data_IF_459075887585
#
_entry.id   IF_459075887585
#
_cell.length_a   1.000
_cell.length_b   1.000
_cell.length_c   1.000
_cell.angle_alpha   90.00
_cell.angle_beta   90.00
_cell.angle_gamma   90.00
#
_symmetry.space_group_name_H-M   'P 1'
#
loop_
_entity.id
_entity.type
_entity.pdbx_description
1 polymer ?
#
# COMPACT_ATOMS: atom_id res chain seq x y z
N UNK A 1 -66.07 6.03 41.84
CA UNK A 1 -64.68 4.89 41.69
C UNK A 1 -64.36 5.66 40.44
N UNK A 2 -62.94 6.00 39.51
CA UNK A 2 -62.60 6.97 39.08
C UNK A 2 -62.53 5.34 37.44
N UNK A 3 -63.07 5.81 36.31
CA UNK A 3 -62.40 5.07 35.17
C UNK A 3 -61.04 5.81 34.62
N UNK A 4 -60.33 4.20 34.61
CA UNK A 4 -59.09 4.63 34.03
C UNK A 4 -58.55 4.08 32.63
N UNK A 5 -58.75 5.41 32.22
CA UNK A 5 -58.54 5.44 30.22
C UNK A 5 -57.21 5.28 30.38
N UNK A 6 -56.80 3.42 29.38
CA UNK A 6 -55.36 3.31 28.74
C UNK A 6 -55.67 3.43 27.44
N UNK A 7 -54.16 4.76 27.21
CA UNK A 7 -53.58 4.74 25.89
C UNK A 7 -52.98 3.59 25.52
N UNK A 8 -53.17 3.51 24.65
CA UNK A 8 -52.20 2.16 23.82
C UNK A 8 -51.43 3.21 22.39
N UNK A 9 -50.04 3.64 23.16
CA UNK A 9 -49.53 4.05 21.80
C UNK A 9 -48.85 2.46 21.07
N UNK A 10 -49.03 3.07 19.57
CA UNK A 10 -49.42 1.94 18.53
C UNK A 10 -47.89 2.75 18.35
N UNK A 11 -46.70 1.81 18.37
CA UNK A 11 -45.16 2.56 17.64
C UNK A 11 -45.14 1.85 16.09
N UNK A 12 -45.40 2.45 15.48
CA UNK A 12 -45.02 2.21 13.87
C UNK A 12 -43.80 2.45 13.81
N UNK A 13 -42.68 1.30 13.62
CA UNK A 13 -41.77 1.53 13.32
C UNK A 13 -42.08 0.70 11.79
N UNK A 14 -41.19 2.20 11.11
CA UNK A 14 -41.07 2.24 9.59
C UNK A 14 -39.84 2.01 9.08
N UNK A 15 -39.41 0.44 8.55
CA UNK A 15 -38.13 0.34 8.11
C UNK A 15 -38.14 0.75 6.75
N UNK A 16 -37.24 1.92 6.64
CA UNK A 16 -36.86 2.37 5.56
C UNK A 16 -36.08 1.09 5.04
N UNK A 17 -36.91 0.49 3.66
CA UNK A 17 -35.73 -0.33 2.87
C UNK A 17 -34.68 0.33 2.41
N UNK A 18 -33.49 0.14 2.86
CA UNK A 18 -32.33 0.94 1.82
C UNK A 18 -32.42 0.19 0.55
N UNK A 19 -32.30 1.39 -0.27
CA UNK A 19 -31.89 1.25 -1.87
C UNK A 19 -30.90 0.00 -2.00
N UNK A 20 -30.85 -1.16 -2.05
CA UNK A 20 -30.02 -2.30 -2.60
C UNK A 20 -29.08 -1.69 -3.62
N UNK A 21 -28.13 -0.84 -4.40
CA UNK A 21 -27.79 -0.89 -5.14
C UNK A 21 -26.97 -2.06 -5.53
N UNK A 22 -27.69 -3.00 -6.70
CA UNK A 22 -26.60 -4.01 -7.70
C UNK A 22 -25.48 -3.70 -7.18
N UNK A 23 -24.21 -4.50 -7.02
CA UNK A 23 -23.18 -5.04 -7.19
C UNK A 23 -22.39 -4.31 -8.15
N UNK A 24 -21.46 -3.28 -8.32
CA UNK A 24 -21.19 -2.76 -9.53
C UNK A 24 -19.81 -3.97 -9.90
N UNK A 25 -20.54 -4.25 -11.53
CA UNK A 25 -19.40 -5.02 -11.73
C UNK A 25 -17.93 -4.36 -12.45
N UNK A 26 -16.93 -4.37 -11.15
CA UNK A 26 -15.67 -3.88 -11.79
C UNK A 26 -15.04 -4.90 -12.26
N UNK A 27 -14.83 -5.67 -12.16
CA UNK A 27 -14.20 -6.84 -12.44
C UNK A 27 -14.77 -7.76 -13.90
N UNK A 28 -14.16 -7.29 -14.99
CA UNK A 28 -13.96 -8.75 -16.30
C UNK A 28 -13.76 -9.81 -15.85
N UNK A 29 -14.48 -10.87 -17.03
CA UNK A 29 -14.05 -12.33 -17.20
C UNK A 29 -12.83 -12.68 -17.37
N UNK A 30 -11.98 -11.63 -18.10
CA UNK A 30 -10.98 -11.95 -18.55
C UNK A 30 -9.59 -11.62 -17.64
N UNK A 31 -10.06 -10.71 -16.63
CA UNK A 31 -8.95 -10.45 -15.55
C UNK A 31 -9.88 -11.40 -14.14
N UNK A 32 -10.71 -11.91 -13.89
CA UNK A 32 -10.87 -12.95 -13.02
C UNK A 32 -10.08 -14.53 -13.65
N UNK A 33 -10.37 -14.29 -14.63
CA UNK A 33 -9.51 -15.64 -14.98
C UNK A 33 -7.98 -15.59 -14.74
N UNK A 34 -7.30 -14.30 -15.72
CA UNK A 34 -6.03 -14.05 -15.52
C UNK A 34 -5.40 -13.97 -13.96
N UNK A 35 -6.25 -13.42 -13.17
CA UNK A 35 -5.90 -13.39 -11.88
C UNK A 35 -6.11 -15.33 -11.03
N UNK A 36 -6.58 -15.61 -11.60
CA UNK A 36 -6.72 -17.45 -11.38
C UNK A 36 -5.70 -18.08 -11.80
N UNK A 37 -5.17 -18.11 -12.97
CA UNK A 37 -4.42 -18.41 -13.90
C UNK A 37 -2.80 -18.18 -12.94
N UNK A 38 -2.95 -16.88 -12.27
CA UNK A 38 -1.29 -16.01 -11.66
C UNK A 38 -1.39 -17.11 -10.52
N UNK A 39 -2.37 -17.15 -9.33
CA UNK A 39 -2.56 -17.49 -7.98
C UNK A 39 -2.41 -19.47 -8.20
N UNK A 40 -2.52 -20.17 -9.43
CA UNK A 40 -2.34 -21.37 -9.63
C UNK A 40 -1.20 -21.64 -10.09
N UNK A 41 -0.41 -20.83 -10.73
CA UNK A 41 0.92 -20.69 -10.84
C UNK A 41 1.72 -20.71 -9.37
N UNK A 42 1.34 -19.87 -8.14
CA UNK A 42 1.61 -19.81 -7.27
C UNK A 42 1.93 -20.69 -6.39
N UNK A 43 0.67 -21.93 -6.57
CA UNK A 43 0.19 -23.04 -5.77
C UNK A 43 1.64 -23.79 -5.25
N UNK A 44 2.52 -23.48 -6.06
CA UNK A 44 3.90 -24.77 -6.12
C UNK A 44 5.07 -24.40 -5.30
N UNK A 45 4.65 -22.45 -5.57
CA UNK A 45 5.83 -21.85 -5.25
C UNK A 45 5.96 -22.19 -3.26
N UNK A 46 7.27 -22.11 -2.97
CA UNK A 46 7.76 -22.18 -1.53
C UNK A 46 8.25 -21.15 -1.38
N UNK A 47 8.33 -20.69 0.50
CA UNK A 47 8.96 -19.64 0.66
C UNK A 47 9.95 -19.18 0.79
N UNK A 48 10.64 -18.03 0.26
CA UNK A 48 11.34 -16.93 0.78
C UNK A 48 11.45 -15.89 0.88
N UNK A 49 12.10 -15.77 2.36
CA UNK A 49 11.97 -14.43 3.00
C UNK A 49 13.74 -14.21 3.15
N UNK A 50 13.89 -13.00 3.96
CA UNK A 50 15.20 -12.26 4.34
C UNK A 50 16.50 -13.35 4.82
N UNK A 51 16.02 -14.34 5.09
CA UNK A 51 16.99 -15.04 5.26
C UNK A 51 17.53 -16.25 4.36
N UNK A 52 17.33 -15.80 3.16
CA UNK A 52 17.17 -16.57 1.86
C UNK A 52 18.74 -15.87 1.45
N UNK A 53 18.97 -14.91 1.83
CA UNK A 53 20.02 -13.89 0.82
C UNK A 53 20.88 -13.21 2.10
N UNK A 54 21.87 -12.68 1.66
CA UNK A 54 22.56 -12.21 2.69
C UNK A 54 23.35 -11.13 1.99
N UNK A 55 23.66 -9.56 2.57
CA UNK A 55 24.39 -8.45 1.43
C UNK A 55 25.60 -8.18 2.70
N UNK A 56 26.93 -8.86 2.61
CA UNK A 56 28.12 -8.60 3.53
C UNK A 56 28.27 -7.25 3.92
N UNK A 57 27.58 -6.44 3.09
CA UNK A 57 27.23 -4.75 3.79
C UNK A 57 26.30 -4.65 4.63
N UNK A 58 25.24 -5.29 4.64
CA UNK A 58 24.53 -4.95 5.60
C UNK A 58 25.02 -5.27 7.59
N UNK A 59 25.18 -4.23 8.06
CA UNK A 59 25.41 -4.33 9.35
C UNK A 59 24.09 -5.31 10.38
N UNK A 60 23.05 -5.57 9.70
CA UNK A 60 22.08 -6.65 10.56
C UNK A 60 22.73 -7.63 10.59
N UNK A 61 21.77 -8.55 11.00
CA UNK A 61 22.08 -10.17 11.11
C UNK A 61 20.94 -10.84 10.50
N UNK A 62 20.84 -12.36 10.52
CA UNK A 62 20.10 -12.89 9.45
C UNK A 62 18.97 -12.98 8.98
N UNK A 63 17.84 -12.24 10.16
CA UNK A 63 16.21 -12.58 10.36
C UNK A 63 16.27 -10.84 10.24
N UNK A 64 17.38 -10.11 9.87
CA UNK A 64 16.84 -8.31 9.96
C UNK A 64 16.50 -7.65 8.14
N UNK A 65 15.48 -6.99 8.14
CA UNK A 65 15.68 -6.84 6.45
C UNK A 65 16.75 -5.73 6.23
N UNK A 66 17.82 -5.76 4.82
CA UNK A 66 18.65 -5.05 4.64
C UNK A 66 17.72 -4.67 3.45
N UNK A 67 18.46 -3.08 2.45
CA UNK A 67 18.22 -2.30 1.65
C UNK A 67 19.19 -1.21 1.29
N UNK A 68 19.44 -0.99 0.24
CA UNK A 68 20.26 0.25 -0.32
C UNK A 68 19.29 1.27 -0.94
N UNK A 69 19.86 2.67 -0.57
CA UNK A 69 18.89 3.58 -0.78
C UNK A 69 19.31 3.55 -2.27
N UNK A 70 18.18 3.90 -2.97
CA UNK A 70 18.12 3.57 -4.76
C UNK A 70 18.67 4.54 -6.03
N UNK A 71 18.91 5.85 -5.05
CA UNK A 71 20.12 6.82 -5.50
C UNK A 71 21.32 7.47 -4.86
N UNK A 72 21.62 6.42 -4.82
CA UNK A 72 22.87 6.43 -4.21
C UNK A 72 24.18 6.07 -4.89
N UNK A 73 25.04 6.59 -5.05
CA UNK A 73 26.07 6.47 -6.25
C UNK A 73 27.66 6.39 -5.88
N UNK A 74 28.43 5.73 -5.64
CA UNK A 74 29.81 5.87 -6.17
C UNK A 74 30.49 7.54 -6.51
N UNK A 75 31.07 8.08 -5.55
CA UNK A 75 31.35 9.43 -6.22
C UNK A 75 32.61 9.14 -7.14
N UNK A 76 32.56 9.59 -7.94
CA UNK A 76 33.94 9.27 -9.32
C UNK A 76 35.08 10.13 -8.91
N UNK A 77 34.92 11.26 -7.78
CA UNK A 77 35.96 11.92 -7.30
C UNK A 77 36.76 11.85 -6.15
N UNK A 78 35.78 10.61 -5.48
CA UNK A 78 36.26 9.93 -3.99
C UNK A 78 35.84 8.32 -4.35
N UNK A 79 36.55 7.52 -4.98
CA UNK A 79 35.89 6.06 -5.17
C UNK A 79 35.28 5.55 -3.73
N UNK A 80 36.27 5.65 -2.90
CA UNK A 80 36.57 5.36 -1.95
C UNK A 80 35.59 5.92 -0.10
N UNK A 81 34.91 6.78 -0.70
CA UNK A 81 34.33 8.08 -0.07
C UNK A 81 33.10 7.49 -0.05
N UNK A 82 31.83 8.40 1.01
CA UNK A 82 30.77 8.17 0.99
C UNK A 82 30.23 8.56 -0.06
N UNK A 83 28.66 7.68 -0.48
CA UNK A 83 28.44 7.53 -1.78
C UNK A 83 27.77 9.09 -2.02
N UNK A 84 27.35 9.68 -2.83
CA UNK A 84 26.59 10.79 -3.50
C UNK A 84 25.14 10.34 -4.05
N UNK A 85 24.39 11.74 -3.97
CA UNK A 85 22.77 11.25 -4.40
C UNK A 85 22.71 11.90 -5.90
N UNK A 86 21.61 10.83 -6.70
CA UNK A 86 21.36 11.38 -7.92
C UNK A 86 19.98 10.92 -7.89
N UNK A 87 19.01 12.01 -7.59
CA UNK A 87 17.89 11.36 -7.65
C UNK A 87 17.19 11.24 -9.00
N UNK A 88 16.22 10.16 -8.55
CA UNK A 88 15.86 9.52 -9.69
C UNK A 88 16.72 8.19 -10.81
N UNK A 89 18.13 8.21 -10.36
CA UNK A 89 18.90 7.50 -10.87
C UNK A 89 18.88 6.61 -10.42
N UNK A 90 18.09 5.16 -10.25
CA UNK A 90 18.52 3.86 -9.38
C UNK A 90 20.05 3.48 -9.82
N UNK A 91 20.69 3.30 -8.38
CA UNK A 91 22.20 2.65 -8.76
C UNK A 91 21.62 0.64 -8.76
N UNK A 92 21.78 0.65 -10.53
CA UNK A 92 21.90 -0.84 -10.76
C UNK A 92 23.15 -2.12 -9.45
N UNK A 93 23.73 -1.56 -8.96
CA UNK A 93 24.64 -2.21 -7.57
C UNK A 93 24.00 -2.62 -6.54
N UNK A 94 22.94 -1.91 -6.70
CA UNK A 94 22.13 -1.45 -5.14
C UNK A 94 21.36 -3.30 -5.00
N UNK A 95 22.21 -3.67 -3.70
CA UNK A 95 21.42 -5.20 -2.71
C UNK A 95 19.88 -4.93 -2.93
N UNK A 96 19.20 -5.44 -3.46
CA UNK A 96 17.74 -5.62 -3.71
C UNK A 96 16.78 -6.77 -3.44
N UNK A 97 17.71 -8.00 -3.19
CA UNK A 97 17.19 -9.04 -2.65
C UNK A 97 16.33 -9.41 -1.83
N UNK A 98 16.44 -8.73 -0.70
CA UNK A 98 15.27 -8.79 0.30
C UNK A 98 13.83 -8.01 0.16
N UNK A 99 14.03 -6.70 -0.85
CA UNK A 99 13.04 -6.31 -1.10
C UNK A 99 12.29 -7.03 -2.42
N UNK A 100 13.23 -7.68 -3.52
CA UNK A 100 12.53 -8.81 -4.52
C UNK A 100 11.82 -9.82 -3.64
N UNK A 101 12.13 -10.19 -2.43
CA UNK A 101 11.65 -11.35 -1.57
C UNK A 101 10.51 -10.92 -1.05
N UNK A 102 10.46 -9.83 -0.75
CA UNK A 102 8.99 -8.79 -0.29
C UNK A 102 8.06 -8.83 -1.15
N UNK A 103 8.71 -8.27 -2.42
CA UNK A 103 7.25 -7.67 -3.55
C UNK A 103 7.19 -9.53 -4.10
N UNK A 104 7.83 -10.27 -3.72
CA UNK A 104 7.58 -11.92 -4.74
C UNK A 104 6.46 -12.44 -3.32
N UNK A 105 6.58 -12.13 -2.21
CA UNK A 105 5.88 -12.56 -1.09
C UNK A 105 4.27 -11.66 -0.95
N UNK A 106 4.48 -10.73 -1.64
CA UNK A 106 2.98 -9.85 -1.48
C UNK A 106 2.57 -10.13 -2.78
N UNK A 107 3.05 -10.60 -3.97
CA UNK A 107 1.86 -11.12 -4.99
C UNK A 107 1.75 -12.23 -5.13
N UNK A 108 2.80 -13.24 -4.04
CA UNK A 108 2.12 -14.52 -4.19
C UNK A 108 1.16 -14.96 -3.31
N UNK A 109 0.93 -14.30 -1.67
CA UNK A 109 0.01 -14.25 -1.01
C UNK A 109 -1.19 -13.46 -1.73
N UNK A 110 -1.04 -11.90 -2.38
CA UNK A 110 -1.96 -11.94 -2.57
C UNK A 110 -3.11 -12.32 -4.05
N UNK A 111 -2.42 -12.77 -4.87
CA UNK A 111 -2.87 -13.81 -5.75
C UNK A 111 -4.02 -14.81 -5.04
N UNK A 112 -3.02 -15.40 -4.23
CA UNK A 112 -4.05 -16.65 -3.97
C UNK A 112 -4.90 -16.41 -2.83
N UNK A 113 -5.05 -14.95 -2.08
CA UNK A 113 -5.86 -14.68 -1.45
C UNK A 113 -7.04 -14.24 -2.60
N UNK A 114 -6.89 -13.65 -3.55
CA UNK A 114 -8.20 -13.06 -4.77
C UNK A 114 -8.19 -13.78 -5.54
N UNK A 115 -7.38 -15.18 -5.76
CA UNK A 115 -8.67 -16.21 -6.71
C UNK A 115 -9.22 -16.87 -5.33
N UNK A 116 -8.83 -17.18 -4.03
CA UNK A 116 -9.91 -17.68 -2.64
C UNK A 116 -10.71 -16.56 -3.17
N UNK A 117 -10.59 -15.53 -2.79
CA UNK A 117 -12.03 -14.36 -2.93
C UNK A 117 -13.11 -14.64 -3.83
N UNK A 118 -12.31 -14.64 -5.04
CA UNK A 118 -12.92 -14.99 -6.50
C UNK A 118 -13.84 -16.69 -6.63
N UNK A 119 -13.12 -17.43 -5.82
CA UNK A 119 -13.82 -18.96 -5.90
C UNK A 119 -14.27 -19.87 -5.08
N UNK A 120 -13.90 -19.37 -3.47
CA UNK A 120 -14.11 -19.98 -2.10
C UNK A 120 -12.79 -21.33 -2.28
N UNK A 121 -12.12 -21.74 -3.29
CA UNK A 121 -11.37 -22.58 -2.96
C UNK A 121 -10.47 -22.59 -2.09
N UNK A 122 -10.60 -23.23 -1.20
CA UNK A 122 -9.35 -23.70 0.24
C UNK A 122 -8.02 -24.17 -0.39
N UNK A 123 -7.84 -24.76 -1.46
CA UNK A 123 -6.31 -24.83 -1.93
C UNK A 123 -5.32 -23.53 -1.98
N UNK A 124 -6.36 -22.40 -2.69
CA UNK A 124 -5.46 -21.24 -2.25
C UNK A 124 -4.65 -20.64 -1.08
N UNK A 125 -5.74 -21.02 -0.33
CA UNK A 125 -5.62 -20.59 1.49
C UNK A 125 -4.39 -21.82 1.90
N UNK A 126 -4.60 -22.86 1.64
CA UNK A 126 -3.54 -23.80 2.25
C UNK A 126 -2.23 -23.66 1.24
N UNK A 127 -2.29 -23.21 0.41
CA UNK A 127 -1.04 -22.40 -0.36
C UNK A 127 -0.32 -21.30 0.42
N UNK A 128 -1.30 -20.21 0.67
CA UNK A 128 -0.47 -19.05 1.23
C UNK A 128 -0.18 -18.85 2.68
N UNK A 129 -0.52 -20.70 3.78
CA UNK A 129 -0.44 -19.96 4.81
C UNK A 129 1.21 -20.19 5.34
N UNK A 130 1.87 -21.18 4.60
CA UNK A 130 3.36 -21.97 4.92
C UNK A 130 4.06 -20.40 4.31
N UNK A 131 3.37 -19.37 3.05
CA UNK A 131 4.57 -18.18 3.09
C UNK A 131 4.65 -17.11 4.73
N UNK A 132 3.09 -17.05 4.58
CA UNK A 132 2.94 -16.12 5.91
C UNK A 132 3.58 -16.75 7.39
N UNK A 133 3.59 -18.11 7.61
CA UNK A 133 4.38 -18.91 8.69
C UNK A 133 5.80 -18.64 8.69
N UNK A 134 6.44 -18.50 7.42
CA UNK A 134 8.15 -18.29 6.73
C UNK A 134 8.34 -16.95 7.66
N UNK A 135 7.63 -16.08 6.87
CA UNK A 135 7.43 -14.39 7.19
C UNK A 135 7.75 -14.24 8.48
N UNK A 136 6.80 -14.56 9.49
CA UNK A 136 6.42 -13.59 10.53
C UNK A 136 6.61 -14.49 11.72
N UNK A 137 6.75 -16.00 11.64
CA UNK A 137 6.49 -16.85 12.79
C UNK A 137 8.16 -17.31 12.83
N UNK A 138 8.32 -18.08 11.81
CA UNK A 138 9.42 -19.56 11.99
C UNK A 138 10.41 -18.78 12.03
N UNK A 139 11.21 -18.81 13.72
CA UNK A 139 12.39 -18.35 13.86
C UNK A 139 13.40 -18.22 12.60
N UNK A 140 13.42 -19.44 11.97
CA UNK A 140 15.03 -20.24 10.95
C UNK A 140 14.53 -18.41 9.79
N UNK A 141 13.65 -18.54 9.68
CA UNK A 141 12.81 -17.70 8.27
C UNK A 141 12.20 -16.41 8.58
N UNK A 142 11.92 -16.06 9.68
CA UNK A 142 11.22 -14.77 10.25
C UNK A 142 12.13 -13.28 9.76
N UNK A 143 11.21 -12.26 9.00
CA UNK A 143 12.22 -11.23 9.15
C UNK A 143 11.68 -10.70 10.86
N UNK A 144 13.00 -10.15 11.17
CA UNK A 144 12.41 -9.40 12.49
C UNK A 144 11.62 -7.97 12.47
N UNK A 145 10.63 -7.47 13.28
CA UNK A 145 9.60 -6.57 13.20
C UNK A 145 10.53 -5.21 13.49
N UNK A 146 11.07 -4.92 12.39
CA UNK A 146 12.04 -3.43 12.42
C UNK A 146 12.34 -3.37 10.95
N UNK A 147 12.62 -1.85 10.66
CA UNK A 147 13.51 -1.73 9.44
C UNK A 147 14.78 -0.74 9.88
N UNK A 148 15.56 -1.28 10.77
CA UNK A 148 17.31 -1.02 11.51
C UNK A 148 18.16 -0.67 10.32
N UNK A 149 18.34 -1.49 9.12
CA UNK A 149 19.33 -1.46 8.22
C UNK A 149 18.52 -1.24 6.86
N UNK A 150 17.32 -0.73 6.62
CA UNK A 150 16.52 -0.40 5.31
C UNK A 150 17.01 1.13 5.07
N UNK A 151 17.29 0.66 3.59
CA UNK A 151 17.93 1.80 3.11
C UNK A 151 19.47 2.46 3.28
N UNK A 152 20.22 1.75 3.58
CA UNK A 152 21.57 2.45 4.34
C UNK A 152 22.38 2.87 2.98
N UNK A 153 23.39 3.86 2.92
CA UNK A 153 24.11 4.22 2.01
C UNK A 153 25.63 4.28 2.59
N UNK A 154 25.99 3.19 1.76
CA UNK A 154 27.48 3.31 1.88
C UNK A 154 28.26 4.93 2.53
N UNK A 155 28.90 4.44 3.62
CA UNK A 155 29.86 5.63 4.42
C UNK A 155 29.15 6.72 5.08
N UNK A 156 28.01 6.69 5.24
CA UNK A 156 26.89 7.52 5.85
C UNK A 156 26.04 6.59 6.78
N UNK A 157 25.13 5.83 6.65
CA UNK A 157 24.04 5.47 7.58
C UNK A 157 23.98 3.60 6.86
N UNK A 158 23.78 2.66 8.21
CA UNK A 158 23.32 1.61 8.11
C UNK A 158 21.91 1.19 7.88
N UNK A 159 21.26 2.29 7.88
CA UNK A 159 19.22 2.72 7.79
C UNK A 159 19.37 3.78 8.01
N UNK A 160 17.91 3.86 7.67
CA UNK A 160 17.23 5.21 7.51
C UNK A 160 15.92 5.11 7.81
N UNK A 161 14.96 6.30 8.19
CA UNK A 161 13.51 6.20 8.11
C UNK A 161 12.98 5.93 6.86
N UNK A 162 13.31 6.37 5.74
CA UNK A 162 12.98 6.67 4.20
C UNK A 162 13.01 5.22 3.93
N UNK A 163 14.00 4.03 4.42
CA UNK A 163 13.66 2.85 4.32
C UNK A 163 11.71 2.12 4.64
N UNK A 164 11.35 3.50 5.57
CA UNK A 164 10.02 2.41 5.78
C UNK A 164 9.08 2.29 4.76
N UNK A 165 8.94 3.16 3.55
CA UNK A 165 8.39 2.75 2.50
C UNK A 165 8.76 1.30 1.63
N UNK A 166 9.70 0.76 2.15
CA UNK A 166 10.03 -0.42 1.26
C UNK A 166 8.80 -2.03 1.76
N UNK A 167 8.07 -1.34 3.33
CA UNK A 167 7.11 -2.75 3.68
C UNK A 167 5.90 -1.82 3.28
N UNK A 168 6.03 -1.08 2.49
CA UNK A 168 4.35 -0.97 1.85
C UNK A 168 3.38 -2.36 0.65
N UNK A 169 4.17 -3.06 0.92
CA UNK A 169 4.56 -4.15 0.29
C UNK A 169 3.01 -5.17 1.62
N UNK A 170 3.68 -5.02 2.52
CA UNK A 170 3.00 -5.91 3.67
C UNK A 170 0.84 -5.35 3.45
N UNK A 171 0.87 -3.99 3.41
CA UNK A 171 -0.68 -4.08 3.04
C UNK A 171 -1.56 -4.49 2.54
N UNK A 172 -0.69 -5.32 0.95
CA UNK A 172 -1.71 -6.47 0.75
C UNK A 172 -1.45 -7.58 1.11
N UNK A 173 -0.45 -8.30 2.03
CA UNK A 173 -0.19 -9.31 2.91
C UNK A 173 -1.24 -9.15 3.99
N UNK A 174 -1.53 -8.40 4.32
CA UNK A 174 -3.04 -7.98 5.66
C UNK A 174 -4.38 -8.31 5.03
N UNK A 175 -4.06 -7.36 3.13
CA UNK A 175 -5.39 -7.67 3.11
C UNK A 175 -5.98 -8.72 3.01
N UNK A 176 -4.44 -9.62 2.38
CA UNK A 176 -4.77 -11.28 2.00
C UNK A 176 -5.05 -12.13 3.15
N UNK A 177 -4.33 -11.83 4.29
CA UNK A 177 -4.63 -12.65 5.99
C UNK A 177 -6.09 -12.73 6.14
N UNK A 178 -6.78 -11.79 6.27
CA UNK A 178 -7.97 -10.69 6.51
C UNK A 178 -9.04 -11.63 5.35
N UNK A 179 -8.92 -11.61 4.44
CA UNK A 179 -9.71 -12.41 3.24
C UNK A 179 -9.74 -13.85 3.55
N UNK A 180 -8.66 -14.47 4.30
CA UNK A 180 -8.18 -15.94 4.11
C UNK A 180 -8.60 -16.48 5.53
N UNK A 181 -9.01 -15.11 6.73
CA UNK A 181 -9.06 -15.80 8.00
C UNK A 181 -9.64 -17.02 8.32
N UNK A 182 -11.15 -17.13 8.01
CA UNK A 182 -11.65 -18.32 8.03
C UNK A 182 -10.84 -19.88 7.27
N UNK A 183 -9.52 -19.31 7.16
CA UNK A 183 -8.81 -20.66 6.59
C UNK A 183 -7.82 -20.76 7.24
N UNK A 184 -7.43 -19.97 8.32
CA UNK A 184 -6.33 -19.80 9.07
C UNK A 184 -6.12 -20.07 10.30
N UNK A 185 -5.56 -20.83 11.20
CA UNK A 185 -6.05 -21.49 12.30
C UNK A 185 -5.85 -20.53 13.53
N UNK A 186 -6.32 -20.75 14.50
CA UNK A 186 -6.61 -19.14 15.21
C UNK A 186 -5.33 -18.94 15.60
N UNK A 187 -4.18 -19.62 16.12
CA UNK A 187 -3.60 -19.37 16.69
C UNK A 187 -2.42 -19.14 15.70
N UNK A 188 -2.17 -19.54 14.69
CA UNK A 188 -1.39 -18.58 13.62
C UNK A 188 -1.87 -17.42 12.96
N UNK A 189 -3.41 -16.79 12.81
CA UNK A 189 -3.72 -15.78 12.95
C UNK A 189 -3.33 -14.34 14.10
N UNK A 190 -3.36 -15.04 15.27
CA UNK A 190 -2.59 -14.61 16.32
C UNK A 190 -1.45 -14.28 16.36
N UNK A 191 -0.49 -15.03 15.67
CA UNK A 191 0.76 -15.02 15.80
C UNK A 191 0.54 -13.87 14.67
N UNK A 192 0.53 -13.76 13.48
CA UNK A 192 0.49 -12.86 12.56
C UNK A 192 0.75 -11.55 13.35
N UNK A 193 -0.71 -11.31 13.65
CA UNK A 193 -1.15 -10.31 14.66
C UNK A 193 -0.43 -9.71 15.52
N UNK A 194 0.83 -10.85 16.75
CA UNK A 194 1.83 -10.74 17.51
C UNK A 194 2.61 -9.49 16.72
N UNK A 195 3.33 -9.94 15.86
CA UNK A 195 4.36 -9.85 15.09
C UNK A 195 3.90 -8.11 14.26
N UNK A 196 3.09 -7.76 13.90
CA UNK A 196 2.66 -6.64 13.08
C UNK A 196 2.37 -5.69 14.57
N UNK A 197 1.63 -6.33 16.05
CA UNK A 197 1.81 -5.16 17.27
C UNK A 197 3.00 -4.69 17.39
N UNK A 198 4.17 -5.82 16.93
CA UNK A 198 5.69 -5.34 17.57
C UNK A 198 6.09 -4.44 16.31
N UNK A 199 5.66 -4.57 15.01
CA UNK A 199 6.27 -3.90 14.02
C UNK A 199 5.21 -2.44 14.12
N UNK A 200 4.16 -2.26 14.29
CA UNK A 200 3.50 -0.72 14.12
C UNK A 200 3.96 -0.25 15.67
N UNK A 201 4.28 -0.68 16.95
CA UNK A 201 5.22 0.26 18.20
C UNK A 201 6.50 0.33 17.56
N UNK A 202 7.18 0.00 17.19
CA UNK A 202 8.25 0.25 15.62
C UNK A 202 8.38 1.20 15.32
N UNK A 203 7.41 1.36 14.27
CA UNK A 203 6.94 2.18 13.60
C UNK A 203 6.41 3.76 13.90
N UNK A 204 5.74 3.41 15.05
CA UNK A 204 5.87 4.54 15.94
C UNK A 204 6.35 5.06 17.12
N UNK A 205 7.31 4.48 17.35
CA UNK A 205 8.15 4.93 18.59
C UNK A 205 9.86 5.14 18.19
N UNK A 206 10.29 4.38 17.28
CA UNK A 206 11.24 4.17 17.11
C UNK A 206 12.08 5.91 15.94
N UNK A 207 12.90 5.71 16.25
CA UNK A 207 13.35 7.89 15.46
C UNK A 207 13.49 7.66 14.55
N UNK A 208 13.49 6.40 13.43
CA UNK A 208 13.28 6.10 12.13
C UNK A 208 11.87 6.17 11.87
N UNK A 209 10.70 5.75 12.88
CA UNK A 209 9.48 5.49 12.43
C UNK A 209 8.89 6.94 12.43
N UNK A 210 9.55 7.65 13.55
CA UNK A 210 9.34 9.48 13.60
C UNK A 210 9.43 10.08 12.56
N UNK A 211 10.97 10.06 11.66
CA UNK A 211 11.34 10.84 10.99
C UNK A 211 10.75 10.49 9.42
N UNK A 212 10.04 9.23 9.38
CA UNK A 212 9.39 8.81 8.10
C UNK A 212 8.14 9.61 8.18
N UNK A 213 7.59 9.19 9.78
CA UNK A 213 6.10 9.83 9.86
C UNK A 213 6.09 11.73 9.12
N UNK A 214 6.83 12.40 9.87
CA UNK A 214 7.21 13.62 9.48
C UNK A 214 7.90 13.50 8.80
N UNK A 215 8.18 13.26 7.39
CA UNK A 215 7.90 13.49 6.39
C UNK A 215 6.97 14.38 5.16
N UNK A 216 7.14 15.11 4.66
CA UNK A 216 6.66 16.58 4.18
C UNK A 216 6.43 15.30 2.39
N UNK A 217 6.14 14.91 2.13
CA UNK A 217 5.80 13.72 1.07
C UNK A 217 5.60 12.70 0.69
N UNK A 218 5.69 11.95 -0.41
CA UNK A 218 5.06 10.47 -0.36
C UNK A 218 5.48 9.65 0.44
N UNK A 219 6.64 9.67 1.51
CA UNK A 219 6.95 8.99 2.45
C UNK A 219 5.95 9.19 3.86
N UNK A 220 5.49 10.61 3.84
CA UNK A 220 4.53 10.59 5.41
C UNK A 220 3.28 9.72 4.66
N UNK A 221 2.98 9.83 3.52
CA UNK A 221 1.82 9.35 2.50
C UNK A 221 1.63 7.97 3.23
N UNK A 222 3.30 7.14 3.04
CA UNK A 222 3.39 5.79 2.66
C UNK A 222 3.41 5.39 4.32
N UNK A 223 3.65 6.19 4.96
CA UNK A 223 3.48 5.62 6.24
C UNK A 223 2.34 5.89 7.23
N UNK A 224 1.93 6.72 6.84
CA UNK A 224 0.65 6.61 7.45
C UNK A 224 -0.82 5.48 7.08
N UNK A 225 -0.60 5.33 5.29
CA UNK A 225 -0.97 4.65 4.84
C UNK A 225 -0.97 2.61 5.57
N UNK A 226 0.59 2.59 5.70
CA UNK A 226 0.94 1.61 6.48
C UNK A 226 0.40 1.34 7.66
N UNK A 227 0.67 2.90 8.61
CA UNK A 227 -0.16 2.83 9.94
C UNK A 227 -1.50 2.81 10.07
N UNK A 228 -2.66 2.71 9.63
CA UNK A 228 -3.75 2.83 9.16
C UNK A 228 -4.18 1.27 9.00
N UNK A 229 -3.42 0.33 8.41
CA UNK A 229 -3.34 -0.83 7.66
C UNK A 229 -3.36 -1.33 9.04
N UNK A 230 -2.37 -1.24 9.16
CA UNK A 230 -1.80 -2.04 10.48
C UNK A 230 -2.40 -1.94 11.72
N UNK A 231 -2.54 -0.70 12.02
CA UNK A 231 -3.40 -0.42 13.36
C UNK A 231 -5.05 -0.92 13.07
N UNK A 232 -5.64 -1.39 12.11
CA UNK A 232 -6.82 -1.88 11.68
C UNK A 232 -6.47 -3.68 12.25
N UNK A 233 -5.50 -4.01 11.65
CA UNK A 233 -4.95 -5.71 11.69
C UNK A 233 -5.24 -5.70 12.79
N UNK A 234 -4.26 -4.68 13.74
CA UNK A 234 -4.00 -4.93 15.43
C UNK A 234 -5.36 -4.45 16.08
N UNK A 235 -6.47 -3.95 15.98
CA UNK A 235 -7.34 -3.61 16.55
C UNK A 235 -6.72 -2.46 17.77
N UNK A 236 -6.17 -1.40 16.91
CA UNK A 236 -5.59 0.03 17.35
C UNK A 236 -6.12 0.71 16.44
N UNK A 237 -7.52 1.24 17.07
CA UNK A 237 -8.43 2.22 17.30
C UNK A 237 -7.50 3.65 17.59
N UNK A 238 -7.11 3.88 18.66
CA UNK A 238 -6.56 5.29 18.32
C UNK A 238 -5.30 5.52 17.68
N UNK A 239 -4.38 4.84 17.03
CA UNK A 239 -3.71 4.79 15.72
C UNK A 239 -4.28 5.48 14.71
N UNK A 240 -5.35 4.45 14.07
CA UNK A 240 -6.38 4.79 13.17
C UNK A 240 -6.74 6.63 13.23
N UNK A 241 -7.48 6.95 14.40
CA UNK A 241 -8.18 8.47 15.03
C UNK A 241 -6.61 9.18 14.52
N UNK A 242 -5.18 8.77 14.78
CA UNK A 242 -4.08 9.77 14.71
C UNK A 242 -3.88 9.88 13.46
N UNK A 243 -4.19 8.71 12.61
CA UNK A 243 -4.03 9.09 10.89
C UNK A 243 -5.07 10.12 10.37
N UNK A 244 -6.57 9.81 10.45
CA UNK A 244 -7.79 10.56 10.43
C UNK A 244 -6.98 11.90 10.89
N UNK A 245 -6.34 12.43 12.06
CA UNK A 245 -6.52 13.90 12.22
C UNK A 245 -4.64 14.26 11.13
N UNK A 246 -4.06 13.16 11.00
CA UNK A 246 -3.06 13.59 10.27
C UNK A 246 -3.40 14.24 8.24
N UNK A 247 -4.55 13.14 8.37
CA UNK A 247 -4.92 13.63 6.77
C UNK A 247 -5.50 14.80 6.80
N UNK A 248 -6.11 15.32 7.76
CA UNK A 248 -7.06 16.61 8.25
C UNK A 248 -6.23 18.00 8.17
N UNK A 249 -5.14 17.69 8.76
CA UNK A 249 -3.86 18.44 9.08
C UNK A 249 -2.95 18.78 8.43
N UNK A 250 -2.57 17.99 8.12
CA UNK A 250 -0.72 17.54 7.45
C UNK A 250 -0.49 17.05 6.17
N UNK A 251 -1.56 16.09 5.84
CA UNK A 251 -1.60 15.83 4.25
C UNK A 251 -2.27 16.60 3.38
N UNK A 252 -3.58 16.76 3.04
CA UNK A 252 -4.35 17.66 2.40
C UNK A 252 -3.78 18.90 2.36
N UNK A 253 -3.98 19.32 3.85
CA UNK A 253 -3.47 21.31 3.64
C UNK A 253 -2.35 21.47 3.65
N UNK A 254 -1.10 20.38 4.15
CA UNK A 254 0.14 20.70 3.69
C UNK A 254 0.96 20.06 2.16
N UNK A 255 1.06 19.31 1.97
CA UNK A 255 0.60 18.76 0.79
C UNK A 255 0.49 18.87 -0.57
N UNK A 256 -0.93 19.10 -0.85
CA UNK A 256 -1.74 19.31 -1.92
C UNK A 256 -1.93 21.19 -2.13
N UNK A 257 -1.50 21.61 -3.49
CA UNK A 257 -1.96 22.83 -3.76
C UNK A 257 -3.15 22.86 -4.10
N UNK A 258 -3.52 24.14 -4.49
CA UNK A 258 -4.77 24.43 -4.35
C UNK A 258 -5.60 23.63 -6.00
N UNK A 259 -4.76 23.67 -6.82
CA UNK A 259 -5.44 23.12 -8.23
C UNK A 259 -4.99 21.61 -7.81
N UNK A 260 -5.28 21.02 -6.72
CA UNK A 260 -4.79 19.52 -6.76
C UNK A 260 -3.83 18.89 -6.80
N UNK A 261 -2.87 19.34 -7.42
CA UNK A 261 -1.27 18.85 -7.20
C UNK A 261 -0.34 18.43 -6.24
N UNK A 262 0.49 17.94 -6.09
CA UNK A 262 1.22 17.72 -5.22
C UNK A 262 2.64 18.18 -5.35
N UNK A 263 2.74 19.48 -4.86
CA UNK A 263 4.02 20.13 -5.65
C UNK A 263 5.49 19.86 -5.03
N UNK A 264 5.88 18.87 -4.03
CA UNK A 264 6.88 18.05 -3.67
C UNK A 264 7.52 16.97 -4.48
N UNK A 265 6.27 16.31 -5.37
CA UNK A 265 6.14 15.39 -6.03
C UNK A 265 6.46 16.22 -7.58
N UNK A 266 6.09 16.79 -8.16
CA UNK A 266 6.55 18.11 -9.01
C UNK A 266 8.02 18.17 -9.54
N UNK A 267 8.22 18.30 -8.03
CA UNK A 267 9.59 18.57 -8.48
C UNK A 267 10.84 18.09 -8.56
N UNK A 268 10.31 16.86 -8.19
CA UNK A 268 11.31 15.63 -8.41
C UNK A 268 11.93 14.81 -10.45
N UNK A 269 12.84 14.22 -10.68
CA UNK A 269 13.20 13.60 -11.70
C UNK A 269 12.28 12.97 -12.11
N UNK A 270 11.50 12.25 -11.73
CA UNK A 270 10.29 11.78 -12.21
C UNK A 270 9.01 11.90 -11.24
N UNK A 271 8.58 13.22 -12.32
CA UNK A 271 7.66 14.01 -11.63
C UNK A 271 6.03 13.12 -12.03
N UNK A 272 6.29 12.64 -12.76
CA UNK A 272 4.77 11.83 -13.13
C UNK A 272 4.38 10.62 -12.29
N UNK A 273 5.56 9.66 -12.20
CA UNK A 273 5.53 8.65 -11.88
C UNK A 273 5.57 9.18 -9.95
N UNK A 274 5.95 10.30 -9.36
CA UNK A 274 6.00 10.46 -8.27
C UNK A 274 4.16 10.68 -7.81
N UNK A 275 3.79 11.54 -8.75
CA UNK A 275 2.38 11.87 -8.70
C UNK A 275 1.36 11.05 -8.59
N UNK A 276 1.39 10.05 -9.62
CA UNK A 276 0.85 9.16 -9.72
C UNK A 276 0.58 8.02 -8.18
N UNK A 277 2.18 7.73 -8.06
CA UNK A 277 2.35 7.26 -6.81
C UNK A 277 1.98 7.70 -5.02
N UNK A 278 2.18 8.90 -5.03
CA UNK A 278 1.50 9.51 -4.17
C UNK A 278 -0.17 9.61 -3.99
N UNK A 279 -0.51 10.40 -5.31
CA UNK A 279 -2.25 9.80 -5.32
C UNK A 279 -2.59 8.55 -5.27
N UNK A 280 -2.13 7.31 -5.41
CA UNK A 280 -2.39 6.05 -5.70
C UNK A 280 -2.43 6.03 -3.62
N UNK A 281 -1.43 6.07 -3.06
CA UNK A 281 -1.66 6.41 -1.51
C UNK A 281 -2.36 6.90 -0.74
N UNK A 282 -2.10 8.03 -1.86
CA UNK A 282 -2.98 9.21 -0.50
C UNK A 282 -4.50 9.08 -0.94
N UNK A 283 -4.88 8.35 -2.11
CA UNK A 283 -6.69 7.84 -2.45
C UNK A 283 -7.01 6.97 -1.41
N UNK A 284 -5.98 5.72 -1.36
CA UNK A 284 -6.03 4.60 -1.00
C UNK A 284 -6.19 4.92 0.61
N UNK A 285 -5.37 5.63 1.41
CA UNK A 285 -5.63 6.51 2.57
C UNK A 285 -6.87 6.86 2.91
N UNK A 286 -6.99 7.89 2.16
CA UNK A 286 -8.30 8.42 2.17
C UNK A 286 -9.73 7.48 2.04
N UNK A 287 -9.93 6.48 1.29
CA UNK A 287 -10.73 5.39 1.02
C UNK A 287 -10.42 4.62 2.65
N UNK A 288 -9.70 4.05 3.10
CA UNK A 288 -9.64 2.70 4.34
C UNK A 288 -9.78 4.24 5.47
N UNK A 289 -9.69 4.82 5.04
CA UNK A 289 -9.87 5.92 6.92
C UNK A 289 -11.33 6.43 6.76
N UNK A 290 -12.37 5.88 5.70
CA UNK A 290 -13.63 6.87 5.29
C UNK A 290 -13.01 8.24 5.54
N UNK A 291 -12.76 8.52 4.71
CA UNK A 291 -12.09 10.33 4.41
C UNK A 291 -12.35 10.78 3.07
N UNK A 292 -12.96 9.90 2.10
CA UNK A 292 -12.97 10.19 0.73
C UNK A 292 -13.60 11.63 0.25
N UNK A 293 -15.16 11.65 1.01
CA UNK A 293 -15.88 12.80 0.96
C UNK A 293 -15.30 13.94 1.59
N UNK A 294 -14.29 14.00 2.82
CA UNK A 294 -13.77 15.16 3.48
C UNK A 294 -12.81 16.12 2.48
N UNK A 295 -13.08 17.03 2.46
CA UNK A 295 -12.95 18.79 2.04
C UNK A 295 -12.12 19.47 3.03
N UNK A 296 -11.21 20.44 2.94
CA UNK A 296 -11.01 21.88 3.33
C UNK A 296 -11.85 22.95 2.35
N UNK A 297 -12.16 24.08 3.02
CA UNK A 297 -13.63 24.95 2.89
C UNK A 297 -12.56 25.72 1.34
N UNK A 298 -11.28 25.36 0.99
CA UNK A 298 -11.00 26.36 0.01
C UNK A 298 -11.23 24.83 -1.61
N UNK A 299 -11.69 23.72 -1.31
CA UNK A 299 -12.43 23.02 -2.37
C UNK A 299 -11.13 21.55 -2.44
N UNK A 300 -9.81 22.25 -1.57
CA UNK A 300 -8.42 20.81 -1.50
C UNK A 300 -9.41 19.44 -1.20
N UNK A 301 -9.43 18.79 -1.59
CA UNK A 301 -9.68 17.24 -1.54
C UNK A 301 -8.95 15.64 -2.42
N UNK A 302 -9.30 15.14 -1.63
CA UNK A 302 -8.78 13.84 -2.73
C UNK A 302 -9.44 13.57 -4.17
N UNK A 303 -10.68 13.71 -4.07
CA UNK A 303 -11.14 13.99 -5.47
C UNK A 303 -10.83 15.14 -6.27
N UNK A 304 -9.90 16.19 -5.80
CA UNK A 304 -9.54 17.54 -6.08
C UNK A 304 -8.15 16.92 -7.17
N UNK A 305 -7.87 16.00 -5.81
CA UNK A 305 -6.08 15.43 -6.65
C UNK A 305 -6.08 14.53 -7.73
N UNK A 306 -7.55 13.62 -7.55
CA UNK A 306 -8.10 12.80 -9.08
C UNK A 306 -8.29 13.38 -9.77
N UNK A 307 -9.25 14.52 -10.02
CA UNK A 307 -9.41 15.85 -11.02
C UNK A 307 -8.52 16.35 -11.63
N UNK A 308 -6.97 16.33 -10.83
CA UNK A 308 -5.72 17.06 -11.33
C UNK A 308 -5.34 16.14 -12.10
N UNK A 309 -4.83 15.08 -11.70
CA UNK A 309 -3.92 13.90 -12.47
C UNK A 309 -5.02 13.09 -13.40
N UNK A 310 -6.08 12.90 -13.57
CA UNK A 310 -6.83 12.23 -14.29
C UNK A 310 -6.72 12.66 -15.79
N UNK A 311 -6.61 13.89 -16.52
CA UNK A 311 -6.48 14.05 -17.99
C UNK A 311 -5.08 13.31 -18.56
N UNK A 312 -3.94 13.37 -17.50
CA UNK A 312 -2.29 13.12 -17.64
C UNK A 312 -2.62 11.34 -17.91
N UNK A 313 -3.53 11.19 -16.96
CA UNK A 313 -3.94 9.65 -16.82
C UNK A 313 -4.28 8.87 -18.11
N UNK A 314 -5.45 10.00 -18.58
CA UNK A 314 -5.87 9.58 -19.60
C UNK A 314 -5.25 9.97 -21.08
N UNK A 315 -4.64 10.58 -21.12
CA UNK A 315 -3.60 11.13 -22.19
C UNK A 315 -2.60 11.62 -22.07
N UNK A 316 -1.74 10.62 -21.76
CA UNK A 316 0.05 11.57 -21.20
C UNK A 316 0.05 12.73 -22.46
N UNK A 317 0.24 12.99 -23.51
CA UNK A 317 0.39 14.37 -24.39
C UNK A 317 0.00 15.63 -23.20
N UNK A 318 -1.02 14.99 -22.41
CA UNK A 318 -1.03 16.33 -21.33
C UNK A 318 -0.23 16.57 -20.26
N UNK A 319 0.12 16.04 -20.16
CA UNK A 319 1.60 16.01 -19.26
C UNK A 319 2.42 17.10 -19.51
N UNK A 320 2.48 18.64 -18.57
CA UNK A 320 3.23 19.38 -19.08
C UNK A 320 4.57 19.69 -18.14
N UNK A 321 4.34 18.79 -17.13
CA UNK A 321 6.31 18.13 -16.86
C UNK A 321 7.48 17.81 -17.42
N UNK A 322 8.80 18.21 -17.31
CA UNK A 322 9.33 16.82 -17.87
C UNK A 322 8.91 15.26 -18.00
N UNK A 323 9.48 14.70 -18.67
CA UNK A 323 9.54 13.72 -18.52
C UNK A 323 10.30 12.66 -17.14
N UNK A 324 10.01 11.71 -16.81
CA UNK A 324 10.75 11.28 -15.79
C UNK A 324 11.90 10.24 -16.21
N UNK A 325 12.58 10.79 -15.68
CA UNK A 325 14.61 10.57 -16.00
C UNK A 325 14.95 9.00 -16.46
N UNK A 326 13.69 8.17 -15.99
CA UNK A 326 13.93 6.70 -16.20
C UNK A 326 12.20 6.45 -16.12
N UNK A 327 11.80 5.22 -16.95
CA UNK A 327 10.74 4.24 -16.50
C UNK A 327 9.40 5.11 -16.84
N UNK A 328 9.31 6.56 -17.40
CA UNK A 328 8.14 7.51 -18.29
C UNK A 328 6.77 6.77 -18.93
N UNK A 329 8.03 5.95 -19.84
CA UNK A 329 6.83 4.66 -20.85
C UNK A 329 6.01 3.85 -20.54
N UNK A 330 6.64 3.22 -18.79
CA UNK A 330 5.71 1.97 -18.26
C UNK A 330 4.70 2.84 -17.11
N UNK A 331 4.69 3.80 -17.55
CA UNK A 331 3.18 4.64 -16.85
C UNK A 331 2.31 4.68 -18.35
N UNK A 332 1.26 5.15 -17.71
CA UNK A 332 0.47 4.97 -16.70
C UNK A 332 -0.09 3.28 -16.62
N UNK A 333 -0.33 2.44 -15.85
CA UNK A 333 -0.66 1.41 -15.86
C UNK A 333 -2.31 1.45 -14.78
N UNK A 334 -3.46 0.87 -14.35
CA UNK A 334 -4.54 0.64 -13.81
C UNK A 334 -4.13 1.01 -12.33
N UNK A 335 -4.31 1.93 -12.20
CA UNK A 335 -3.43 2.88 -11.10
C UNK A 335 -4.66 2.73 -9.96
N UNK A 336 -4.21 2.62 -8.76
CA UNK A 336 -5.14 2.07 -7.17
C UNK A 336 -6.08 3.20 -7.21
N UNK A 337 -5.80 4.87 -7.35
CA UNK A 337 -6.48 6.01 -7.29
C UNK A 337 -8.08 5.86 -7.94
N UNK A 338 -7.85 5.51 -9.48
CA UNK A 338 -8.81 5.18 -10.28
C UNK A 338 -10.01 4.03 -10.17
N UNK A 339 -9.47 3.11 -9.52
CA UNK A 339 -10.20 2.29 -8.84
C UNK A 339 -10.74 2.71 -7.68
N UNK A 340 -10.16 3.26 -6.44
CA UNK A 340 -10.42 3.95 -5.67
C UNK A 340 -12.04 4.67 -5.89
N UNK A 341 -11.89 5.83 -6.93
CA UNK A 341 -12.56 6.70 -7.72
C UNK A 341 -14.09 6.14 -8.20
N UNK A 342 -13.55 5.16 -8.55
CA UNK A 342 -14.48 4.32 -8.88
C UNK A 342 -15.62 3.65 -8.12
N UNK A 343 -15.04 2.84 -6.95
CA UNK A 343 -15.83 2.11 -6.08
C UNK A 343 -16.76 3.65 -5.09
N UNK A 344 -16.25 4.90 -5.10
CA UNK A 344 -16.60 6.37 -4.31
C UNK A 344 -17.56 7.07 -5.79
N UNK A 345 -17.72 6.03 -7.10
CA UNK A 345 -19.09 6.49 -8.38
C UNK A 345 -18.72 7.03 -9.37
N UNK A 346 -17.02 7.42 -9.49
CA UNK A 346 -16.96 8.27 -10.61
C UNK A 346 -16.93 6.96 -11.48
N UNK A 347 -17.70 7.17 -12.49
CA UNK A 347 -17.59 6.51 -14.14
C UNK A 347 -16.13 6.16 -15.08
N UNK A 348 -15.81 7.30 -15.00
CA UNK A 348 -14.92 8.02 -15.92
C UNK A 348 -13.44 7.12 -15.29
N UNK A 349 -13.36 7.45 -14.18
CA UNK A 349 -12.47 6.58 -13.85
C UNK A 349 -12.44 4.73 -13.49
N UNK A 350 -13.51 4.41 -13.59
CA UNK A 350 -13.81 2.83 -14.21
C UNK A 350 -13.80 2.81 -15.21
N UNK A 351 -14.00 3.15 -16.18
CA UNK A 351 -13.81 3.18 -17.99
C UNK A 351 -12.27 3.61 -18.16
N UNK A 352 -11.78 4.15 -17.87
CA UNK A 352 -9.86 4.29 -17.81
C UNK A 352 -9.56 3.24 -17.11
N UNK A 353 -9.78 3.06 -15.85
CA UNK A 353 -8.83 1.94 -15.35
C UNK A 353 -9.09 0.36 -15.87
N UNK A 354 -10.34 0.45 -16.33
CA UNK A 354 -10.17 -0.85 -17.23
C UNK A 354 -9.66 -0.90 -18.29
N UNK A 355 -9.31 -0.10 -18.94
CA UNK A 355 -8.37 -0.20 -20.03
C UNK A 355 -7.01 -0.31 -19.98
N UNK A 356 -6.61 -0.03 -18.89
CA UNK A 356 -5.01 -0.22 -18.52
C UNK A 356 -4.40 -0.89 -18.05
N UNK A 357 -3.03 -1.23 -18.26
CA UNK A 357 -2.20 -2.70 -17.82
C UNK A 357 -2.74 -3.22 -16.31
N UNK A 358 -2.96 -4.25 -16.64
CA UNK A 358 -3.41 -4.46 -14.83
C UNK A 358 -2.22 -5.47 -14.32
N UNK A 359 -1.50 -5.77 -15.38
CA UNK A 359 -0.03 -6.69 -14.97
C UNK A 359 0.96 -6.53 -15.72
N UNK A 360 1.61 -5.24 -15.45
CA UNK A 360 2.68 -5.08 -15.55
C UNK A 360 3.76 -5.97 -15.22
N UNK A 361 5.40 -6.27 -15.93
CA UNK A 361 5.85 -6.31 -15.92
C UNK A 361 7.54 -5.97 -15.51
N UNK A 362 7.41 -4.70 -15.50
CA UNK A 362 8.67 -4.11 -15.09
C UNK A 362 8.83 -3.71 -13.66
N UNK A 363 9.91 -4.23 -13.18
CA UNK A 363 10.40 -4.33 -11.90
C UNK A 363 9.94 -2.75 -10.45
N UNK A 364 10.68 -1.56 -11.33
CA UNK A 364 10.15 -0.68 -11.08
C UNK A 364 8.86 -0.18 -10.74
N UNK A 365 7.97 -0.56 -11.93
CA UNK A 365 6.34 -0.30 -11.46
C UNK A 365 5.76 -0.95 -10.61
N UNK A 366 6.25 -2.17 -10.54
CA UNK A 366 5.91 -3.26 -9.42
C UNK A 366 6.28 -3.06 -8.15
N UNK A 367 7.54 -2.15 -7.96
CA UNK A 367 7.92 -1.89 -6.56
C UNK A 367 7.07 -0.89 -6.13
N UNK A 368 6.39 0.06 -7.20
CA UNK A 368 5.76 1.47 -6.98
C UNK A 368 4.05 1.29 -7.16
N UNK A 369 3.82 -0.22 -7.25
CA UNK A 369 2.00 -0.80 -7.38
C UNK A 369 1.86 -1.23 -6.09
N UNK A 370 1.51 -1.11 -4.75
CA UNK A 370 1.52 -2.00 -3.66
C UNK A 370 0.35 -2.44 -3.66
N UNK A 371 -0.74 -1.90 -4.47
CA UNK A 371 -1.96 -2.29 -4.47
C UNK A 371 -2.81 -3.12 -5.69
N UNK A 372 -1.98 -4.47 -5.84
CA UNK A 372 -2.28 -4.78 -7.15
C UNK A 372 -3.16 -6.01 -7.19
N UNK A 373 -4.04 -6.28 -6.55
CA UNK A 373 -5.01 -6.94 -6.10
C UNK A 373 -6.27 -6.13 -5.68
N UNK A 374 -7.05 -5.45 -6.01
CA UNK A 374 -7.78 -4.81 -5.56
C UNK A 374 -9.03 -5.60 -5.08
N UNK A 375 -9.71 -6.83 -5.60
CA UNK A 375 -10.53 -7.44 -4.84
C UNK A 375 -10.55 -7.54 -3.41
N UNK A 376 -9.07 -7.43 -2.69
CA UNK A 376 -8.70 -7.53 -1.16
C UNK A 376 -9.38 -6.34 -0.59
N UNK A 377 -9.33 -5.14 -1.30
CA UNK A 377 -9.64 -3.41 -0.77
C UNK A 377 -11.36 -3.42 -0.89
N UNK A 378 -12.37 -4.42 -1.57
CA UNK A 378 -13.56 -4.09 -1.16
C UNK A 378 -14.80 -3.91 0.24
N UNK A 379 -13.52 -4.51 1.45
CA UNK A 379 -14.24 -4.35 2.37
C UNK A 379 -14.68 -2.53 2.37
N UNK A 380 -15.17 -3.07 4.06
CA UNK A 380 -15.84 -1.42 4.43
C UNK A 380 -14.56 -0.93 4.59
N UNK A 381 -14.67 0.95 4.91
CA UNK A 381 -13.33 0.87 5.39
C UNK A 381 -13.68 1.94 7.15
N UNK A 382 -12.72 1.42 7.64
CA UNK A 382 -12.97 1.47 9.13
C UNK A 382 -13.04 2.71 9.71
#
# INVERSE_FOLDING_TARGET
MKLKISFLFLFLVSHTFGFSVAPREIYTKERIAKTIAIADKNLAQKPITVTATQCPRSAGGLNDFYSEGDYWWPDPANPNGPYIQRDGETNPENFVAHRLAMIRFSEIVGSLASAYAFTGKAQYAKAAIPHLKAWFVDPSTRMNPSLLYAQAIKGKATGRGIGIIDTIHFLEVIKAMEALKSQIAPEDYAAFVAWFKEYVLWMTTHPYGIAERDALNNHGTCWALQVAVFASFTGNASLIDFCRKRYRTNFIPDQMAVDGSFPHELKRTKPYGYSIFNLDIMSTLAHVLNMWDWQMPDGRSIKKGVSYLFPAVKDKSLWTYPADVMYFDQWPIAQSFLYFSAIHGDDNSLALWKKLDHFPTNQEVIRNFPIRNPILWNQKPF
#
